data_IF_067914895905
#
_entry.id   IF_067914895905
#
_cell.length_a   1.000
_cell.length_b   1.000
_cell.length_c   1.000
_cell.angle_alpha   90.00
_cell.angle_beta   90.00
_cell.angle_gamma   90.00
#
_symmetry.space_group_name_H-M   'P 1'
#
loop_
_entity.id
_entity.type
_entity.pdbx_description
1 polymer ?
#
# COMPACT_ATOMS: atom_id res chain seq x y z
N UNK A 1 -1.34 8.56 6.55
CA UNK A 1 -0.26 8.63 6.86
C UNK A 1 0.24 9.94 5.55
N UNK A 2 0.56 9.25 4.39
CA UNK A 2 1.15 10.78 3.40
C UNK A 2 0.11 11.82 3.80
N UNK A 3 -0.86 12.09 3.95
CA UNK A 3 -1.74 13.40 4.02
C UNK A 3 -1.68 14.12 5.40
N UNK A 4 -1.75 13.33 6.57
CA UNK A 4 -1.02 13.31 7.46
C UNK A 4 -2.69 14.09 7.89
N UNK A 5 -3.76 13.66 8.15
CA UNK A 5 -4.84 14.14 7.80
C UNK A 5 -5.56 13.78 9.60
N UNK A 6 -4.67 13.38 10.18
CA UNK A 6 -5.41 12.66 11.63
C UNK A 6 -3.78 13.61 12.88
N UNK A 7 -3.38 14.43 12.18
CA UNK A 7 -2.00 15.00 13.01
C UNK A 7 -1.13 14.04 13.23
N UNK A 8 0.39 15.07 13.67
CA UNK A 8 1.33 14.13 14.17
C UNK A 8 1.27 13.14 14.73
N UNK A 9 0.95 12.86 15.97
CA UNK A 9 0.69 12.22 17.15
C UNK A 9 0.18 10.90 16.57
N UNK A 10 -1.03 11.03 16.01
CA UNK A 10 -1.38 9.06 15.63
C UNK A 10 -0.90 9.03 14.84
N UNK A 11 -0.55 9.93 13.24
CA UNK A 11 0.14 9.37 12.19
C UNK A 11 1.78 9.26 12.22
N UNK A 12 2.31 9.66 13.06
CA UNK A 12 3.51 8.86 13.76
C UNK A 12 3.07 7.39 13.67
N UNK A 13 2.76 7.10 15.21
CA UNK A 13 2.25 6.14 15.70
C UNK A 13 2.03 4.94 14.68
N UNK A 14 1.28 5.41 13.67
CA UNK A 14 0.50 4.66 12.56
C UNK A 14 1.49 3.92 11.68
N UNK A 15 2.78 5.09 11.41
CA UNK A 15 3.48 5.18 10.87
C UNK A 15 4.38 4.00 10.80
N UNK A 16 4.97 4.16 12.17
CA UNK A 16 6.01 3.33 12.86
C UNK A 16 5.39 1.65 12.90
N UNK A 17 4.48 1.38 13.02
CA UNK A 17 3.56 0.07 12.71
C UNK A 17 3.83 -0.26 11.54
N UNK A 18 3.58 0.96 10.27
CA UNK A 18 3.41 -0.09 8.94
C UNK A 18 4.84 -0.01 8.83
N UNK A 19 6.03 0.69 8.84
CA UNK A 19 7.08 0.88 8.58
C UNK A 19 8.12 -0.70 9.36
N UNK A 20 7.07 -0.55 10.71
CA UNK A 20 7.67 -2.41 11.05
C UNK A 20 7.21 -3.77 10.32
N UNK A 21 6.30 -3.71 9.64
CA UNK A 21 5.22 -3.96 8.64
C UNK A 21 5.95 -4.66 7.58
N UNK A 22 6.43 -3.33 7.21
CA UNK A 22 7.68 -3.47 5.60
C UNK A 22 8.35 -3.92 6.09
N UNK A 23 9.70 -3.53 7.16
CA UNK A 23 11.00 -4.34 7.21
C UNK A 23 10.32 -5.93 7.40
N UNK A 24 9.51 -6.37 7.96
CA UNK A 24 9.03 -7.54 8.28
C UNK A 24 9.28 -8.33 7.02
N UNK A 25 8.63 -7.65 6.30
CA UNK A 25 8.01 -8.39 4.59
C UNK A 25 9.25 -8.18 3.87
N UNK A 26 10.24 -7.75 3.88
CA UNK A 26 11.49 -7.72 3.30
C UNK A 26 12.67 -8.28 3.82
N UNK A 27 11.92 -8.90 4.86
CA UNK A 27 13.19 -9.80 5.78
C UNK A 27 14.24 -9.07 6.56
N UNK A 28 14.00 -7.81 6.83
CA UNK A 28 15.01 -6.85 7.49
C UNK A 28 14.50 -6.55 9.05
N UNK A 29 15.10 -8.12 9.85
CA UNK A 29 14.37 -8.79 10.84
C UNK A 29 15.37 -7.44 11.98
N UNK A 30 16.55 -7.46 11.32
CA UNK A 30 17.62 -6.63 12.32
C UNK A 30 16.49 -5.04 12.75
N UNK A 31 16.15 -4.49 11.35
CA UNK A 31 15.66 -3.22 11.79
C UNK A 31 14.50 -3.00 12.43
N UNK A 32 13.46 -4.44 12.12
CA UNK A 32 12.22 -4.68 12.75
C UNK A 32 12.30 -4.91 14.48
N UNK A 33 13.61 -5.34 14.17
CA UNK A 33 13.47 -5.52 16.04
C UNK A 33 13.79 -4.40 16.93
N UNK A 34 14.21 -3.46 16.57
CA UNK A 34 14.66 -2.14 17.05
C UNK A 34 13.26 -1.14 16.86
N UNK A 35 12.32 -1.16 15.72
CA UNK A 35 11.30 -0.37 15.65
C UNK A 35 10.46 -0.84 17.13
N UNK A 36 9.46 -0.07 17.42
CA UNK A 36 8.37 0.06 18.59
C UNK A 36 9.03 -0.07 19.57
N UNK A 37 10.28 -0.03 19.85
CA UNK A 37 11.19 0.17 21.48
C UNK A 37 11.43 -1.42 21.85
N UNK A 38 11.62 -1.56 20.73
CA UNK A 38 12.06 -3.59 20.78
C UNK A 38 11.19 -4.48 20.92
N UNK A 39 9.27 -3.76 20.87
CA UNK A 39 8.55 -4.86 21.09
C UNK A 39 7.94 -6.11 20.66
N UNK A 40 9.16 -6.03 19.49
CA UNK A 40 8.37 -6.76 18.21
C UNK A 40 9.66 -8.12 18.72
N UNK A 41 11.01 -7.97 19.19
CA UNK A 41 11.72 -8.38 19.31
C UNK A 41 11.63 -10.02 19.52
N UNK A 42 10.44 -10.41 20.30
CA UNK A 42 10.31 -11.82 21.15
C UNK A 42 9.36 -12.98 20.41
N UNK A 43 8.96 -12.11 19.31
CA UNK A 43 8.15 -12.45 17.83
C UNK A 43 8.89 -13.05 16.35
N UNK A 44 9.98 -12.21 16.54
CA UNK A 44 10.69 -12.29 15.18
C UNK A 44 12.13 -13.31 15.39
N UNK A 45 11.66 -14.50 16.06
CA UNK A 45 12.51 -15.61 16.32
C UNK A 45 12.78 -16.81 15.03
N UNK A 46 12.16 -16.86 14.09
CA UNK A 46 12.01 -17.76 12.90
C UNK A 46 10.77 -17.02 11.96
N UNK A 47 11.25 -17.74 10.80
CA UNK A 47 10.72 -17.18 9.60
C UNK A 47 8.51 -17.50 10.17
N UNK A 48 8.37 -18.57 10.69
CA UNK A 48 6.57 -18.55 10.92
C UNK A 48 6.47 -17.53 11.96
N UNK A 49 7.01 -17.14 12.81
CA UNK A 49 6.60 -16.22 13.77
C UNK A 49 6.37 -14.91 13.57
N UNK A 50 7.25 -14.61 12.26
CA UNK A 50 7.74 -13.04 11.33
C UNK A 50 6.34 -13.47 10.21
N UNK A 51 6.17 -14.00 10.12
CA UNK A 51 4.97 -14.14 8.81
C UNK A 51 3.39 -13.88 9.92
N UNK A 52 3.23 -14.65 11.15
CA UNK A 52 2.49 -14.49 11.51
C UNK A 52 2.16 -13.01 12.41
N UNK A 53 3.02 -12.83 12.46
CA UNK A 53 3.47 -11.16 13.61
C UNK A 53 2.95 -10.40 11.80
N UNK A 54 3.18 -10.01 10.39
CA UNK A 54 2.99 -9.74 9.35
C UNK A 54 1.72 -9.60 9.34
N UNK A 55 1.35 -10.67 9.54
CA UNK A 55 -0.93 -11.05 9.21
C UNK A 55 -1.28 -10.45 10.34
N UNK A 56 -0.81 -10.04 11.49
CA UNK A 56 -1.16 -9.28 12.96
C UNK A 56 -1.14 -8.07 12.26
N UNK A 57 0.23 -7.62 12.09
CA UNK A 57 -0.17 -6.35 12.30
C UNK A 57 -0.78 -5.79 11.36
N UNK A 58 -0.89 -6.50 9.40
CA UNK A 58 -1.69 -6.16 8.46
C UNK A 58 -3.03 -5.93 9.27
N UNK A 59 -3.80 -7.08 9.69
CA UNK A 59 -4.99 -6.46 10.71
C UNK A 59 -5.07 -5.50 11.15
N UNK A 60 -4.34 -5.23 11.95
CA UNK A 60 -4.36 -3.88 12.87
C UNK A 60 -4.13 -2.56 12.23
N UNK A 61 -3.57 -2.91 10.87
CA UNK A 61 -2.99 -1.65 9.94
C UNK A 61 -4.63 -1.04 9.23
N UNK A 62 -5.33 -2.45 8.98
CA UNK A 62 -6.72 -2.25 8.47
C UNK A 62 -8.24 -2.01 8.88
N UNK A 63 -7.66 -2.59 10.49
CA UNK A 63 -8.09 -2.46 11.78
C UNK A 63 -9.02 -0.86 11.90
N UNK A 64 -7.28 0.08 11.89
CA UNK A 64 -7.44 1.57 11.63
C UNK A 64 -8.70 2.18 10.87
N UNK A 65 -8.68 2.18 9.63
CA UNK A 65 -9.12 2.56 8.80
C UNK A 65 -11.02 2.18 8.89
N UNK A 66 -10.77 0.61 8.96
CA UNK A 66 -12.36 0.25 8.91
C UNK A 66 -13.14 1.23 10.44
N UNK A 67 -12.51 0.91 11.86
CA UNK A 67 -12.86 1.66 13.44
C UNK A 67 -12.98 3.01 12.56
N UNK A 68 -12.32 3.99 12.22
CA UNK A 68 -12.06 5.56 11.92
C UNK A 68 -13.47 5.47 11.25
N UNK A 69 -13.86 4.86 10.10
CA UNK A 69 -14.70 5.02 8.94
C UNK A 69 -15.84 4.48 9.46
N UNK A 70 -16.01 3.76 10.43
CA UNK A 70 -17.34 3.24 11.20
C UNK A 70 -18.06 4.04 11.32
N UNK A 71 -19.53 3.57 10.96
CA UNK A 71 -21.26 4.53 11.04
C UNK A 71 -21.44 4.25 12.68
N UNK A 72 -21.11 3.04 12.77
CA UNK A 72 -21.70 2.40 14.17
C UNK A 72 -20.65 3.09 15.00
N UNK A 73 -21.25 3.55 16.68
CA UNK A 73 -20.42 4.29 17.55
C UNK A 73 -19.08 3.41 18.06
N UNK A 74 -18.37 3.91 18.16
CA UNK A 74 -16.94 3.12 18.51
C UNK A 74 -15.95 4.35 19.35
N UNK A 75 -14.83 3.78 19.97
CA UNK A 75 -13.83 5.46 20.48
C UNK A 75 -13.10 5.66 19.61
N UNK A 76 -13.11 4.57 18.60
CA UNK A 76 -11.89 4.78 17.28
C UNK A 76 -12.52 6.07 16.13
N UNK A 77 -13.94 6.10 16.29
CA UNK A 77 -15.02 7.00 15.00
C UNK A 77 -14.06 8.66 15.13
N UNK A 78 -13.89 8.65 13.59
CA UNK A 78 -13.26 9.48 13.44
C UNK A 78 -14.25 10.54 12.26
N UNK A 79 -14.60 11.62 12.71
CA UNK A 79 -15.64 12.28 11.61
C UNK A 79 -14.90 12.61 10.26
N UNK A 80 -13.45 12.93 10.44
CA UNK A 80 -13.04 13.27 9.52
C UNK A 80 -13.34 12.35 8.42
N UNK A 81 -13.25 11.00 9.14
CA UNK A 81 -12.83 9.88 7.89
C UNK A 81 -14.46 8.82 7.91
N UNK A 82 -15.22 9.67 8.18
CA UNK A 82 -16.84 9.08 8.15
C UNK A 82 -17.21 9.33 6.40
N UNK A 83 -16.56 10.27 6.15
CA UNK A 83 -17.00 10.73 4.36
C UNK A 83 -15.95 10.04 3.97
N UNK A 84 -15.32 9.29 4.18
CA UNK A 84 -14.28 8.37 3.31
C UNK A 84 -13.31 9.23 3.03
N UNK A 85 -12.98 10.20 3.64
CA UNK A 85 -11.72 11.16 3.02
C UNK A 85 -10.33 9.88 2.98
N UNK A 86 -9.80 9.53 3.42
CA UNK A 86 -8.89 8.50 3.05
C UNK A 86 -8.58 7.81 1.75
N UNK A 87 -9.93 7.34 1.32
CA UNK A 87 -10.35 6.65 0.06
C UNK A 87 -10.56 7.70 -0.57
N UNK A 88 -11.17 8.57 -0.42
CA UNK A 88 -11.30 9.89 -1.52
C UNK A 88 -10.22 10.32 -2.51
N UNK A 89 -9.27 10.77 -0.91
CA UNK A 89 -7.69 11.10 -1.06
C UNK A 89 -7.28 9.92 -1.86
N UNK A 90 -7.23 8.87 -1.77
CA UNK A 90 -6.60 7.61 -2.49
C UNK A 90 -7.26 7.81 -3.50
N UNK A 91 -8.04 7.64 -4.04
CA UNK A 91 -8.89 7.63 -5.65
C UNK A 91 -8.03 8.87 -6.35
N UNK A 92 -8.13 9.97 -5.90
CA UNK A 92 -8.20 11.29 -6.49
C UNK A 92 -6.33 11.24 -7.03
N UNK A 93 -5.56 10.70 -5.92
CA UNK A 93 -4.27 10.33 -6.32
C UNK A 93 -4.24 9.44 -7.51
N UNK A 94 -4.86 8.80 -7.73
CA UNK A 94 -4.39 7.33 -8.51
C UNK A 94 -5.34 8.09 -9.69
N UNK A 95 -6.17 8.78 -9.97
CA UNK A 95 -6.71 9.04 -10.79
C UNK A 95 -5.62 9.84 -11.94
N UNK A 96 -4.68 11.38 -11.03
CA UNK A 96 -4.00 12.04 -11.38
C UNK A 96 -2.80 10.98 -11.76
N UNK A 97 -2.33 10.54 -11.20
CA UNK A 97 -1.34 9.29 -11.56
C UNK A 97 -1.77 8.68 -12.85
N UNK A 98 -2.93 8.47 -13.39
CA UNK A 98 -3.65 7.97 -14.41
C UNK A 98 -3.16 8.90 -15.27
N UNK A 99 -3.51 10.26 -15.63
CA UNK A 99 -3.41 10.82 -16.32
C UNK A 99 -2.35 11.85 -16.45
N UNK A 100 -1.45 11.59 -15.47
CA UNK A 100 0.36 11.96 -16.22
C UNK A 100 1.02 11.02 -16.65
N UNK A 101 0.02 9.62 -16.28
CA UNK A 101 0.79 8.44 -17.03
C UNK A 101 0.71 8.77 -18.39
N UNK A 102 -0.85 8.88 -18.97
CA UNK A 102 -0.96 8.96 -20.24
C UNK A 102 -0.42 10.42 -20.82
N UNK A 103 -0.71 11.49 -20.23
CA UNK A 103 0.16 12.68 -20.96
C UNK A 103 1.43 12.14 -21.08
N UNK A 104 2.06 10.95 -20.67
CA UNK A 104 3.38 10.53 -21.43
C UNK A 104 3.59 9.47 -22.62
N UNK A 105 2.56 9.26 -22.90
CA UNK A 105 2.37 8.44 -23.98
C UNK A 105 2.08 7.18 -23.75
N UNK A 106 2.09 6.79 -22.36
CA UNK A 106 1.37 5.10 -22.05
C UNK A 106 0.13 5.00 -21.84
N UNK A 107 -0.67 4.40 -22.07
CA UNK A 107 -1.72 3.34 -22.03
C UNK A 107 -1.95 2.67 -20.50
N UNK A 108 -2.71 3.22 -19.46
CA UNK A 108 -3.47 2.58 -18.60
C UNK A 108 -4.27 1.50 -18.45
N UNK A 109 -3.77 0.16 -18.54
CA UNK A 109 -4.81 -0.91 -18.76
C UNK A 109 -5.73 -1.29 -17.89
N UNK A 110 -5.42 -1.26 -16.50
CA UNK A 110 -6.40 -1.27 -15.44
C UNK A 110 -5.46 -0.43 -14.18
N UNK A 111 -6.45 0.20 -13.41
CA UNK A 111 -6.14 0.65 -12.10
C UNK A 111 -7.24 0.51 -11.10
N UNK A 112 -6.41 0.04 -10.01
CA UNK A 112 -7.33 -0.18 -8.68
C UNK A 112 -6.65 1.03 -7.37
N UNK A 113 -7.31 0.62 -6.44
CA UNK A 113 -6.84 1.51 -5.37
C UNK A 113 -5.82 2.02 -4.99
N UNK A 114 -4.77 0.52 -5.02
CA UNK A 114 -2.82 0.42 -4.78
C UNK A 114 -2.36 0.20 -5.61
N UNK A 115 -2.88 -0.07 -6.89
CA UNK A 115 -2.15 -0.25 -8.08
C UNK A 115 -2.46 -0.23 -9.73
N UNK A 116 -1.62 0.49 -10.26
CA UNK A 116 -1.96 0.97 -11.59
C UNK A 116 -0.69 -0.36 -12.48
N UNK A 117 -1.62 -0.74 -14.00
CA UNK A 117 -1.13 -1.55 -14.82
C UNK A 117 -1.14 -1.01 -16.14
N UNK A 118 0.27 -1.40 -16.56
CA UNK A 118 0.81 0.31 -17.80
C UNK A 118 1.38 -1.00 -18.88
N UNK A 119 0.64 -1.40 -19.74
CA UNK A 119 1.28 -1.96 -20.92
C UNK A 119 2.77 -1.42 -21.49
N UNK A 120 3.35 -2.50 -22.01
CA UNK A 120 4.68 -1.89 -22.81
C UNK A 120 5.40 -0.87 -21.72
N UNK A 121 5.41 -1.15 -20.75
CA UNK A 121 6.25 -0.41 -19.63
C UNK A 121 7.43 -0.20 -19.59
N UNK A 122 7.70 1.02 -19.98
CA UNK A 122 9.57 1.03 -19.83
C UNK A 122 10.58 1.18 -18.36
N UNK A 123 11.41 1.24 -18.13
CA UNK A 123 11.91 1.46 -16.98
C UNK A 123 11.89 2.79 -16.82
N UNK A 124 12.19 3.65 -17.54
CA UNK A 124 11.51 4.94 -17.19
C UNK A 124 10.15 5.84 -17.00
N UNK A 125 9.70 5.14 -17.12
CA UNK A 125 7.56 4.98 -17.04
C UNK A 125 7.41 4.38 -15.78
N UNK A 126 8.31 3.53 -15.29
CA UNK A 126 8.29 2.74 -13.98
C UNK A 126 8.80 4.14 -13.02
N UNK A 127 10.26 4.09 -13.61
CA UNK A 127 10.68 5.41 -12.15
C UNK A 127 9.68 6.41 -12.02
N UNK A 128 9.32 7.10 -13.13
CA UNK A 128 8.55 8.14 -12.65
C UNK A 128 7.25 7.68 -11.93
N UNK A 129 6.91 6.44 -11.98
CA UNK A 129 5.18 6.39 -11.06
C UNK A 129 5.82 6.17 -9.59
N UNK A 130 6.91 5.72 -9.79
CA UNK A 130 7.77 5.65 -8.04
C UNK A 130 8.17 6.97 -7.87
N UNK A 131 8.65 8.18 -8.61
CA UNK A 131 9.03 9.11 -7.85
C UNK A 131 7.98 9.91 -7.97
N UNK A 132 6.80 9.55 -8.61
CA UNK A 132 5.68 10.40 -8.52
C UNK A 132 4.94 10.25 -7.35
N UNK A 133 4.73 8.90 -6.98
CA UNK A 133 4.22 8.52 -5.62
C UNK A 133 5.20 9.05 -4.35
N UNK A 134 6.03 8.90 -4.05
CA UNK A 134 7.30 9.90 -3.27
C UNK A 134 6.85 11.13 -2.93
N UNK A 135 7.18 12.15 -4.05
CA UNK A 135 6.40 13.17 -4.14
C UNK A 135 4.82 13.79 -3.06
N UNK A 136 3.94 12.77 -3.23
CA UNK A 136 2.76 12.77 -2.61
C UNK A 136 3.10 12.14 -1.19
N UNK A 137 4.15 11.57 -0.66
CA UNK A 137 4.56 10.63 0.47
C UNK A 137 3.65 9.06 0.10
N UNK A 138 3.45 8.68 -0.90
CA UNK A 138 3.07 7.21 -1.36
C UNK A 138 4.58 6.41 -1.79
N UNK A 139 4.79 5.43 -1.45
CA UNK A 139 5.32 3.95 -2.19
C UNK A 139 4.79 3.36 -3.05
N UNK A 140 5.57 3.20 -4.05
CA UNK A 140 5.13 2.22 -5.01
C UNK A 140 6.57 1.53 -5.58
N UNK A 141 6.08 0.06 -5.66
CA UNK A 141 6.58 -1.02 -5.83
C UNK A 141 6.25 -1.33 -7.17
N UNK A 142 7.68 -2.01 -7.83
CA UNK A 142 7.38 -2.56 -9.19
C UNK A 142 7.34 -4.33 -8.80
N UNK A 143 6.06 -4.62 -8.52
CA UNK A 143 5.92 -6.11 -7.79
C UNK A 143 5.68 -6.99 -9.16
N UNK A 144 5.34 -7.35 -10.55
CA UNK A 144 5.47 -8.14 -11.27
C UNK A 144 5.42 -7.51 -12.96
N UNK A 145 5.87 -8.07 -13.89
CA UNK A 145 5.67 -8.03 -14.93
C UNK A 145 4.56 -9.13 -16.00
N UNK A 146 4.16 -9.15 -16.09
CA UNK A 146 2.75 -9.87 -16.98
C UNK A 146 3.30 -9.67 -18.71
N UNK A 147 3.33 -11.28 -19.15
CA UNK A 147 3.62 -11.69 -20.29
C UNK A 147 2.14 -11.32 -20.98
N UNK A 148 1.00 -11.77 -20.22
CA UNK A 148 0.01 -11.42 -20.60
C UNK A 148 -1.37 -11.18 -19.49
N UNK A 149 -2.41 -10.35 -19.78
CA UNK A 149 -3.16 -9.81 -18.81
C UNK A 149 -4.45 -10.25 -19.39
N UNK A 150 -5.43 -10.41 -19.30
CA UNK A 150 -7.16 -10.55 -19.10
C UNK A 150 -8.13 -9.90 -18.00
N UNK A 151 -8.68 -9.11 -18.03
CA UNK A 151 -9.81 -8.35 -17.06
C UNK A 151 -10.50 -9.18 -18.01
N UNK A 152 -11.19 -9.76 -16.56
CA UNK A 152 -12.41 -10.41 -16.13
C UNK A 152 -13.76 -9.78 -16.02
N UNK A 153 -13.32 -8.98 -15.07
CA UNK A 153 -13.95 -7.70 -15.00
C UNK A 153 -13.34 -7.00 -13.91
N UNK A 154 -14.14 -5.43 -13.01
CA UNK A 154 -13.02 -4.50 -12.53
C UNK A 154 -12.35 -4.81 -11.65
N UNK A 155 -13.01 -6.13 -10.83
CA UNK A 155 -12.45 -6.40 -9.69
C UNK A 155 -11.08 -7.57 -9.89
N UNK A 156 -11.37 -8.45 -11.16
CA UNK A 156 -10.67 -10.21 -11.35
C UNK A 156 -10.25 -9.91 -12.82
N UNK A 157 -8.68 -10.35 -12.61
CA UNK A 157 -8.41 -10.48 -13.71
C UNK A 157 -7.20 -11.88 -13.80
N UNK A 158 -6.83 -12.29 -14.84
CA UNK A 158 -5.66 -13.74 -15.53
C UNK A 158 -5.04 -13.16 -15.71
N UNK A 159 -3.44 -13.16 -15.39
CA UNK A 159 -2.54 -12.83 -15.92
C UNK A 159 -1.08 -13.65 -15.96
N UNK A 160 -0.70 -14.35 -16.78
CA UNK A 160 0.80 -14.64 -16.99
C UNK A 160 1.90 -14.10 -16.63
N UNK A 161 2.72 -14.45 -15.95
CA UNK A 161 3.83 -13.91 -15.50
C UNK A 161 4.83 -14.26 -16.29
N UNK A 162 6.17 -13.66 -16.72
CA UNK A 162 6.82 -13.79 -17.55
C UNK A 162 7.86 -14.46 -17.59
N UNK A 163 7.81 -15.44 -16.01
CA UNK A 163 8.70 -16.19 -15.45
C UNK A 163 7.87 -17.75 -16.00
N UNK A 164 6.49 -17.83 -16.26
CA UNK A 164 5.83 -18.93 -16.31
C UNK A 164 4.69 -19.07 -15.55
N UNK A 165 5.04 -18.62 -14.70
CA UNK A 165 3.75 -18.55 -13.49
C UNK A 165 2.27 -17.87 -13.62
N UNK A 166 1.39 -18.40 -12.94
CA UNK A 166 -0.05 -18.02 -13.58
C UNK A 166 -1.03 -17.70 -12.07
#
# INVERSE_FOLDING_TARGET
VAENLFGDEYTQRFKEILDARIAIKHQDFDKARKMLGGALSEYLTDENTAADLTQALKIAINSVYGLTSAKFENPFRDNRNNDNIVAKRGALFMINLKHEVQKRGFTVAHIKTDSIKIPDATPEIIRFVTDYGKQYGYSFEHEATYDRMCLVNDAVYIAKYKDGKH
#
